data_IF_999019495025
#
_entry.id   IF_999019495025
#
_cell.length_a   1.000
_cell.length_b   1.000
_cell.length_c   1.000
_cell.angle_alpha   90.00
_cell.angle_beta   90.00
_cell.angle_gamma   90.00
#
_symmetry.space_group_name_H-M   'P 1'
#
loop_
_entity.id
_entity.type
_entity.pdbx_description
1 polymer ?
#
# COMPACT_ATOMS: atom_id res chain seq x y z
N UNK A 1 29.14 27.59 -13.19
CA UNK A 1 28.08 29.13 -11.85
C UNK A 1 27.91 26.97 -11.42
N UNK A 2 28.65 27.01 -10.40
CA UNK A 2 28.31 26.33 -9.03
C UNK A 2 29.70 26.58 -8.28
N UNK A 3 29.09 27.43 -7.41
CA UNK A 3 29.77 28.02 -5.86
C UNK A 3 28.67 28.30 -4.59
N UNK A 4 29.44 27.33 -3.68
CA UNK A 4 28.62 27.74 -2.45
C UNK A 4 27.40 27.20 -1.77
N UNK A 5 28.13 25.83 -1.67
CA UNK A 5 26.99 25.21 -0.42
C UNK A 5 27.81 24.40 0.81
N UNK A 6 28.76 25.41 1.56
CA UNK A 6 29.15 25.68 2.71
C UNK A 6 28.94 26.59 3.46
N UNK A 7 27.84 27.15 4.03
CA UNK A 7 28.05 28.65 4.37
C UNK A 7 27.32 27.89 6.38
N UNK A 8 28.10 27.35 7.07
CA UNK A 8 27.58 27.13 8.52
C UNK A 8 29.39 26.95 9.32
N UNK A 9 30.14 27.64 9.72
CA UNK A 9 31.63 27.69 10.24
C UNK A 9 31.37 26.17 11.65
N UNK A 10 30.50 26.51 12.99
CA UNK A 10 30.23 26.14 13.55
C UNK A 10 29.74 24.28 13.70
N UNK A 11 29.13 24.16 12.32
CA UNK A 11 29.11 22.49 12.23
C UNK A 11 30.20 21.95 11.89
N UNK A 12 30.97 22.56 11.28
CA UNK A 12 32.69 21.87 11.12
C UNK A 12 33.29 21.32 12.81
N UNK A 13 32.93 22.62 13.62
CA UNK A 13 33.54 22.48 14.55
C UNK A 13 33.10 21.85 15.93
N UNK A 14 31.80 21.36 15.89
CA UNK A 14 31.10 20.60 16.60
C UNK A 14 31.44 19.26 16.49
N UNK A 15 31.55 18.70 14.61
CA UNK A 15 31.92 17.44 14.54
C UNK A 15 33.36 17.07 14.74
N UNK A 16 34.00 18.45 14.62
CA UNK A 16 35.90 18.37 15.16
C UNK A 16 35.77 18.07 16.37
N UNK A 17 34.81 18.87 17.19
CA UNK A 17 35.15 17.99 18.70
C UNK A 17 34.71 17.30 19.46
N UNK A 18 33.68 16.26 18.62
CA UNK A 18 33.16 15.10 19.01
C UNK A 18 34.30 14.08 18.52
N UNK A 19 35.19 14.54 17.49
CA UNK A 19 36.44 13.20 16.81
C UNK A 19 37.39 13.23 17.54
N UNK A 20 37.52 14.89 18.18
CA UNK A 20 39.02 14.91 19.27
C UNK A 20 38.89 14.62 20.63
N UNK A 21 37.58 14.36 21.02
CA UNK A 21 37.50 13.83 22.47
C UNK A 21 37.09 12.43 22.56
N UNK A 22 37.60 11.82 21.45
CA UNK A 22 37.58 10.13 21.42
C UNK A 22 36.36 9.42 21.81
N UNK A 23 34.97 10.61 21.54
CA UNK A 23 33.89 9.78 22.48
C UNK A 23 32.85 8.88 20.97
N UNK A 24 33.28 8.88 19.89
CA UNK A 24 32.97 8.36 18.24
C UNK A 24 33.60 8.45 17.89
N UNK A 25 34.39 6.99 16.68
CA UNK A 25 34.93 6.95 15.99
C UNK A 25 34.39 8.10 14.23
N UNK A 26 35.37 8.57 13.40
CA UNK A 26 34.56 9.66 12.48
C UNK A 26 33.73 9.00 11.61
N UNK A 27 34.00 7.62 11.44
CA UNK A 27 33.16 6.30 10.95
C UNK A 27 31.69 6.55 11.61
N UNK A 28 31.82 6.29 12.52
CA UNK A 28 30.49 6.16 13.46
C UNK A 28 29.17 7.15 13.07
N UNK A 29 29.86 8.65 13.34
CA UNK A 29 29.58 9.89 13.24
C UNK A 29 28.67 10.07 11.51
N UNK A 30 29.80 9.59 10.89
CA UNK A 30 29.40 9.72 9.55
C UNK A 30 28.20 8.63 8.95
N UNK A 31 28.32 7.48 9.66
CA UNK A 31 27.09 6.28 9.23
C UNK A 31 26.11 7.06 10.07
N UNK A 32 26.31 7.47 11.42
CA UNK A 32 24.82 8.10 11.85
C UNK A 32 24.14 8.67 11.42
N UNK A 33 25.12 9.69 10.66
CA UNK A 33 24.72 11.23 9.90
C UNK A 33 23.90 10.56 8.41
N UNK A 34 24.64 9.90 7.77
CA UNK A 34 24.12 9.10 6.83
C UNK A 34 22.80 8.32 7.33
N UNK A 35 22.45 7.46 8.04
CA UNK A 35 21.46 6.76 8.84
C UNK A 35 20.23 7.36 8.68
N UNK A 36 20.70 9.06 9.14
CA UNK A 36 19.98 10.06 10.02
C UNK A 36 19.54 10.95 8.12
N UNK A 37 20.18 11.14 7.62
CA UNK A 37 20.33 11.81 6.36
C UNK A 37 18.93 10.49 5.56
N UNK A 38 19.30 9.25 5.54
CA UNK A 38 18.44 8.38 4.98
C UNK A 38 17.43 8.07 5.69
N UNK A 39 17.20 8.06 7.06
CA UNK A 39 15.73 8.60 7.81
C UNK A 39 15.20 9.56 7.61
N UNK A 40 15.89 10.99 7.36
CA UNK A 40 15.39 12.29 6.88
C UNK A 40 14.71 12.41 5.18
N UNK A 41 15.35 12.02 4.36
CA UNK A 41 15.17 11.31 2.85
C UNK A 41 13.75 10.08 3.14
N UNK A 42 13.91 9.33 3.76
CA UNK A 42 12.59 8.61 3.98
C UNK A 42 11.36 8.95 4.85
N UNK A 43 11.69 9.67 5.87
CA UNK A 43 10.75 10.34 6.54
C UNK A 43 10.20 11.70 5.65
N UNK A 44 11.05 12.31 4.83
CA UNK A 44 10.84 13.33 3.93
C UNK A 44 9.57 12.77 2.54
N UNK A 45 10.09 11.77 2.38
CA UNK A 45 9.38 10.59 1.30
C UNK A 45 7.73 10.60 1.79
N UNK A 46 7.98 10.83 2.96
CA UNK A 46 6.63 10.00 3.27
C UNK A 46 5.40 11.50 3.48
N UNK A 47 6.29 12.70 3.42
CA UNK A 47 5.45 13.79 3.88
C UNK A 47 5.58 14.91 3.10
N UNK A 48 6.71 15.27 2.07
CA UNK A 48 6.89 16.26 0.93
C UNK A 48 6.01 16.23 -0.48
N UNK A 49 5.51 17.22 -0.34
CA UNK A 49 5.38 17.43 -1.88
C UNK A 49 6.35 18.00 -2.54
N UNK A 50 6.09 17.13 -3.50
CA UNK A 50 7.27 16.72 -4.68
C UNK A 50 6.90 17.75 -5.44
N UNK A 51 7.77 18.36 -6.50
CA UNK A 51 7.83 19.26 -7.32
C UNK A 51 6.86 19.09 -8.41
N UNK A 52 5.78 20.18 -8.67
CA UNK A 52 4.89 20.22 -9.91
C UNK A 52 5.27 19.54 -11.37
N UNK A 53 6.42 18.83 -11.26
CA UNK A 53 7.08 18.35 -12.65
C UNK A 53 7.69 17.22 -12.60
N UNK A 54 7.95 16.56 -11.73
CA UNK A 54 7.84 15.34 -11.33
C UNK A 54 7.13 14.26 -12.16
N UNK A 55 6.99 13.27 -12.89
CA UNK A 55 6.48 12.27 -12.91
C UNK A 55 5.55 11.84 -11.97
N UNK A 56 4.27 11.85 -11.78
CA UNK A 56 3.58 11.76 -10.30
C UNK A 56 3.24 10.20 -10.50
N UNK A 57 4.29 9.19 -10.25
CA UNK A 57 4.23 7.48 -10.13
C UNK A 57 3.44 7.17 -9.21
N UNK A 58 2.87 8.25 -8.14
CA UNK A 58 2.07 8.57 -6.96
C UNK A 58 0.92 9.90 -7.63
N UNK A 59 0.17 9.61 -7.96
CA UNK A 59 -1.28 10.33 -7.75
C UNK A 59 -1.30 10.80 -5.81
N UNK A 60 -1.00 11.80 -5.76
CA UNK A 60 -1.85 12.09 -4.34
C UNK A 60 -3.38 11.69 -3.91
N UNK A 61 -3.22 10.87 -2.91
CA UNK A 61 -4.43 10.54 -2.41
C UNK A 61 -5.11 11.45 -1.81
N UNK A 62 -5.27 12.69 -2.30
CA UNK A 62 -6.08 13.98 -1.26
C UNK A 62 -7.34 14.11 -1.12
N UNK A 63 -7.64 12.37 -0.90
CA UNK A 63 -8.69 12.00 -0.07
C UNK A 63 -9.53 10.59 -0.40
N UNK A 64 -10.52 10.50 0.46
CA UNK A 64 -10.66 8.91 1.04
C UNK A 64 -10.40 7.98 0.01
N UNK A 65 -9.42 6.76 0.16
CA UNK A 65 -9.77 6.03 -0.60
C UNK A 65 -10.55 4.96 -0.35
N UNK A 66 -11.94 4.07 -0.95
CA UNK A 66 -12.53 3.59 -0.87
C UNK A 66 -12.21 2.17 -1.56
N UNK A 67 -11.98 1.38 -0.37
CA UNK A 67 -11.82 -0.02 -1.26
C UNK A 67 -12.89 -1.06 -1.00
N UNK A 68 -13.45 -1.68 -1.63
CA UNK A 68 -14.51 -2.76 -2.19
C UNK A 68 -14.09 -4.02 -1.76
N UNK A 69 -14.46 -4.42 -1.20
CA UNK A 69 -14.12 -6.26 -0.66
C UNK A 69 -15.25 -7.50 -0.70
N UNK A 70 -15.22 -8.93 -1.11
CA UNK A 70 -15.72 -9.55 -0.65
C UNK A 70 -15.95 -9.95 0.91
N UNK A 71 -16.85 -10.05 1.29
CA UNK A 71 -16.98 -10.19 3.04
C UNK A 71 -17.17 -11.96 3.54
N UNK A 72 -17.43 -12.09 1.99
CA UNK A 72 -17.73 -13.63 2.06
C UNK A 72 -16.69 -14.41 2.11
N UNK A 73 -15.31 -13.72 1.02
CA UNK A 73 -14.24 -14.61 1.52
C UNK A 73 -13.18 -14.15 2.37
N UNK A 74 -12.93 -15.16 2.90
CA UNK A 74 -11.69 -15.55 4.23
C UNK A 74 -10.79 -14.96 4.16
N UNK A 75 -9.99 -14.94 2.51
CA UNK A 75 -9.01 -14.14 2.23
C UNK A 75 -8.90 -12.95 2.38
N UNK A 76 -10.09 -12.43 1.52
CA UNK A 76 -10.65 -10.98 1.55
C UNK A 76 -10.61 -10.09 2.69
N UNK A 77 -10.98 -10.78 3.70
CA UNK A 77 -11.47 -10.50 5.27
C UNK A 77 -10.28 -10.32 6.27
N UNK A 78 -9.72 -11.25 5.36
CA UNK A 78 -8.24 -10.92 6.31
C UNK A 78 -7.14 -9.91 5.91
N UNK A 79 -7.34 -9.78 4.63
CA UNK A 79 -6.56 -9.04 3.63
C UNK A 79 -7.01 -7.67 4.51
N UNK A 80 -8.35 -7.29 4.64
CA UNK A 80 -9.09 -5.95 5.35
C UNK A 80 -8.56 -6.02 6.37
N UNK A 81 -8.54 -6.54 7.55
CA UNK A 81 -8.13 -6.52 8.61
C UNK A 81 -6.59 -6.03 9.03
N UNK A 82 -5.73 -6.92 7.86
CA UNK A 82 -4.60 -6.56 7.76
C UNK A 82 -4.16 -5.26 7.46
N UNK A 83 -4.99 -4.45 5.97
CA UNK A 83 -4.69 -3.42 6.04
C UNK A 83 -5.46 -2.24 6.77
N UNK A 84 -6.50 -2.41 7.66
CA UNK A 84 -6.83 -1.78 8.25
C UNK A 84 -5.56 -1.45 10.07
N UNK A 85 -4.83 -2.35 10.10
CA UNK A 85 -3.54 -1.57 10.68
C UNK A 85 -2.51 -1.00 10.04
N UNK A 86 -2.82 -0.87 9.21
CA UNK A 86 -1.23 0.06 8.50
C UNK A 86 -2.23 1.54 9.10
N UNK A 87 -1.75 2.61 9.49
CA UNK A 87 -1.60 3.76 10.26
C UNK A 87 -0.81 4.76 9.35
N UNK A 88 -1.56 4.56 8.12
CA UNK A 88 -1.10 5.58 7.00
C UNK A 88 -2.15 6.63 6.70
N UNK A 89 -2.11 7.56 6.27
CA UNK A 89 -2.35 8.66 5.64
C UNK A 89 -2.46 8.84 4.47
N UNK A 90 -3.42 8.59 3.48
CA UNK A 90 -5.23 9.28 3.88
C UNK A 90 -6.51 8.05 4.54
N UNK A 91 -7.36 8.16 4.53
CA UNK A 91 -8.08 7.70 5.60
C UNK A 91 -8.86 6.91 4.44
N UNK A 92 -8.21 5.23 5.07
CA UNK A 92 -8.99 3.99 4.26
C UNK A 92 -10.45 3.84 4.57
N UNK A 93 -11.34 3.57 4.20
CA UNK A 93 -12.47 3.03 3.84
C UNK A 93 -12.99 1.95 3.29
N UNK A 94 -13.21 1.26 3.93
CA UNK A 94 -13.81 -0.41 3.71
C UNK A 94 -15.15 -0.25 3.35
N UNK A 95 -15.45 -1.40 2.32
CA UNK A 95 -16.88 -1.83 2.07
C UNK A 95 -17.20 -2.65 1.31
N UNK A 96 -18.13 -3.75 1.79
CA UNK A 96 -18.36 -4.84 1.23
C UNK A 96 -18.67 -4.95 0.29
N UNK A 97 -18.94 -5.91 -1.33
CA UNK A 97 -19.33 -5.84 -2.38
C UNK A 97 -20.66 -5.91 -2.05
N UNK A 98 -21.09 -6.62 -0.97
CA UNK A 98 -22.77 -7.08 -0.50
C UNK A 98 -23.36 -6.21 -0.17
N UNK A 99 -22.74 -4.71 -0.19
CA UNK A 99 -23.76 -3.60 0.53
C UNK A 99 -24.17 -2.62 -0.74
N UNK A 100 -25.14 -2.34 -0.39
CA UNK A 100 -26.32 -1.78 -1.33
C UNK A 100 -24.87 -0.36 -1.86
N UNK A 101 -24.25 0.08 -1.09
CA UNK A 101 -23.27 1.52 -1.74
C UNK A 101 -22.12 1.18 -2.64
N UNK A 102 -21.78 -0.39 -2.05
CA UNK A 102 -21.09 -0.94 -2.87
C UNK A 102 -21.25 -0.99 -4.80
N UNK A 103 -22.41 -1.55 -4.48
CA UNK A 103 -23.71 -1.82 -6.08
C UNK A 103 -23.76 -0.36 -6.61
N UNK A 104 -23.78 1.11 -5.71
CA UNK A 104 -24.00 2.15 -6.12
C UNK A 104 -23.09 3.38 -6.44
N UNK A 105 -21.32 2.93 -6.12
CA UNK A 105 -20.27 2.71 -6.59
C UNK A 105 -20.00 2.04 -7.91
N UNK A 106 -20.28 0.98 -8.43
CA UNK A 106 -20.08 0.21 -9.54
C UNK A 106 -21.54 -0.32 -9.98
N UNK A 107 -22.01 1.05 -10.93
CA UNK A 107 -23.19 0.33 -11.18
C UNK A 107 -23.28 -0.46 -12.98
N UNK A 108 -22.35 0.34 -13.50
CA UNK A 108 -22.29 -0.48 -14.94
C UNK A 108 -21.52 -1.72 -15.10
N UNK A 109 -21.36 -2.19 -13.70
CA UNK A 109 -20.17 -3.73 -13.57
C UNK A 109 -20.77 -4.57 -14.08
N UNK A 110 -20.72 -5.77 -14.70
CA UNK A 110 -21.23 -7.03 -14.42
C UNK A 110 -21.21 -7.77 -12.91
N UNK A 111 -21.62 -8.93 -13.32
CA UNK A 111 -21.70 -9.27 -11.52
C UNK A 111 -20.40 -10.00 -11.50
N UNK A 112 -20.03 -11.10 -12.56
CA UNK A 112 -18.83 -12.35 -12.65
C UNK A 112 -17.72 -10.73 -12.41
N UNK A 113 -17.15 -9.85 -12.80
CA UNK A 113 -16.34 -8.26 -13.02
C UNK A 113 -16.54 -8.18 -11.51
N UNK A 114 -17.97 -8.03 -11.20
CA UNK A 114 -18.19 -6.94 -9.59
C UNK A 114 -17.61 -7.76 -8.38
N UNK A 115 -17.70 -9.65 -8.23
CA UNK A 115 -17.48 -10.20 -7.58
C UNK A 115 -15.81 -10.62 -7.95
N UNK A 116 -15.59 -10.98 -9.30
CA UNK A 116 -14.13 -11.40 -9.61
C UNK A 116 -12.93 -10.82 -8.44
N UNK A 117 -13.44 -9.72 -8.36
CA UNK A 117 -12.15 -9.13 -7.73
C UNK A 117 -12.32 -8.01 -6.35
N UNK A 118 -11.27 -7.68 -6.13
CA UNK A 118 -10.99 -6.57 -5.01
C UNK A 118 -11.32 -4.89 -6.21
N UNK A 119 -11.71 -4.25 -5.80
CA UNK A 119 -11.76 -2.83 -6.52
C UNK A 119 -11.76 -1.44 -5.37
N UNK A 120 -11.11 -0.57 -5.93
CA UNK A 120 -10.77 0.70 -5.10
C UNK A 120 -11.28 1.41 -6.25
N UNK A 121 -11.73 2.67 -4.83
CA UNK A 121 -12.43 3.97 -5.56
C UNK A 121 -11.97 5.19 -4.98
N UNK A 122 -10.88 5.95 -6.56
CA UNK A 122 -9.98 6.77 -5.80
C UNK A 122 -10.19 8.23 -6.54
N UNK A 123 -10.63 9.31 -6.52
CA UNK A 123 -10.95 10.62 -7.19
C UNK A 123 -11.98 10.12 -7.82
N UNK A 124 -12.83 9.34 -7.69
CA UNK A 124 -13.97 9.44 -8.86
C UNK A 124 -14.00 8.14 -9.89
N UNK A 125 -12.33 7.75 -9.95
CA UNK A 125 -12.06 6.20 -10.87
C UNK A 125 -12.06 5.14 -9.59
N UNK A 126 -12.85 4.01 -10.50
CA UNK A 126 -12.43 2.31 -10.18
C UNK A 126 -11.12 1.98 -10.91
N UNK A 127 -10.38 1.35 -9.71
CA UNK A 127 -9.42 0.50 -10.07
C UNK A 127 -9.53 -1.09 -9.33
N UNK A 128 -9.75 -1.82 -10.99
CA UNK A 128 -9.90 -3.31 -10.31
C UNK A 128 -9.03 -3.92 -10.08
N UNK A 129 -8.58 -5.04 -9.65
CA UNK A 129 -7.78 -6.49 -9.59
C UNK A 129 -6.76 -6.41 -9.07
N UNK A 130 -5.40 -6.35 -9.97
CA UNK A 130 -4.34 -5.77 -9.87
C UNK A 130 -4.19 -4.31 -9.77
N UNK A 131 -4.68 -3.40 -10.17
CA UNK A 131 -4.72 -2.31 -10.58
C UNK A 131 -4.45 -1.73 -9.03
N UNK A 132 -6.38 -2.00 -8.57
CA UNK A 132 -7.09 -1.49 -7.26
C UNK A 132 -5.58 -2.17 -6.34
N UNK A 133 -5.15 -3.50 -6.46
CA UNK A 133 -3.88 -3.74 -5.67
C UNK A 133 -2.89 -2.87 -5.22
N UNK A 134 -2.45 -2.47 -6.22
CA UNK A 134 -1.32 -1.60 -6.43
C UNK A 134 -1.80 -0.28 -5.76
N UNK A 135 -3.18 0.51 -5.80
CA UNK A 135 -3.34 1.47 -5.22
C UNK A 135 -3.78 1.45 -3.94
N UNK A 136 -3.69 -0.13 -3.38
CA UNK A 136 -3.74 -0.28 -1.72
C UNK A 136 -2.22 -0.36 -1.38
N UNK A 137 -1.29 -1.16 -2.13
CA UNK A 137 -0.31 -0.96 -1.61
C UNK A 137 1.15 0.33 -1.88
N UNK A 138 0.12 0.98 -1.90
CA UNK A 138 0.51 2.55 -2.06
C UNK A 138 0.68 3.38 -0.87
N UNK A 139 -0.44 2.24 0.44
CA UNK A 139 -0.50 2.90 1.55
C UNK A 139 0.30 1.97 2.44
N UNK A 140 0.96 1.31 1.97
CA UNK A 140 1.68 -0.26 3.09
C UNK A 140 2.75 1.02 3.60
N UNK A 141 3.50 -0.17 4.24
CA UNK A 141 4.87 0.75 4.64
C UNK A 141 5.89 -0.14 3.99
N UNK A 142 6.71 1.17 3.86
CA UNK A 142 8.03 1.56 2.83
C UNK A 142 7.87 0.10 2.48
N UNK A 143 9.34 -1.03 3.06
CA UNK A 143 9.11 -2.56 2.36
C UNK A 143 8.28 -2.90 1.55
N UNK A 144 7.02 -3.15 1.81
CA UNK A 144 6.05 -3.58 0.98
C UNK A 144 5.89 -2.79 -0.01
N UNK A 145 5.56 -1.11 0.06
CA UNK A 145 5.12 -0.22 -1.49
C UNK A 145 6.46 -0.39 -2.01
N UNK A 146 7.67 -0.24 -1.92
CA UNK A 146 8.39 -0.29 -2.86
C UNK A 146 8.66 -1.76 -3.58
N UNK A 147 8.11 -3.03 -2.70
CA UNK A 147 8.31 -4.54 -3.56
C UNK A 147 7.09 -4.11 -4.33
N UNK A 148 5.90 -3.60 -4.02
CA UNK A 148 4.53 -3.67 -5.42
C UNK A 148 5.05 -2.17 -6.26
N UNK A 149 5.83 -1.26 -5.69
CA UNK A 149 6.82 -0.80 -6.77
C UNK A 149 7.59 -1.33 -8.16
N UNK A 150 8.42 -2.20 -7.82
CA UNK A 150 9.23 -2.75 -8.40
C UNK A 150 8.42 -3.88 -8.82
N UNK A 151 7.45 -4.41 -8.73
CA UNK A 151 6.46 -5.62 -9.46
C UNK A 151 5.98 -4.92 -10.75
N UNK A 152 6.59 -5.76 -11.40
CA UNK A 152 6.32 -5.78 -12.81
C UNK A 152 4.58 -5.79 -13.32
N UNK A 153 3.97 -5.68 -13.89
CA UNK A 153 2.49 -5.34 -14.67
C UNK A 153 2.19 -6.92 -15.11
N UNK A 154 3.24 -7.22 -16.13
CA UNK A 154 3.11 -8.64 -16.14
C UNK A 154 3.05 -9.67 -15.63
N UNK A 155 4.13 -9.34 -14.72
CA UNK A 155 3.84 -10.47 -13.22
C UNK A 155 2.87 -9.89 -12.46
N UNK A 156 2.64 -8.94 -11.82
CA UNK A 156 1.13 -8.83 -11.11
C UNK A 156 -0.19 -9.51 -11.32
N UNK A 157 -0.41 -9.01 -12.96
CA UNK A 157 -1.72 -8.92 -13.69
C UNK A 157 -2.19 -10.81 -13.31
N UNK A 158 -1.73 -11.97 -13.63
CA UNK A 158 -1.64 -13.35 -14.17
C UNK A 158 -1.60 -13.46 -12.47
N UNK A 159 -0.55 -13.04 -11.51
CA UNK A 159 -0.61 -13.41 -10.57
C UNK A 159 -1.93 -13.34 -9.51
N UNK A 160 -2.48 -11.87 -9.55
CA UNK A 160 -3.82 -11.72 -9.23
C UNK A 160 -4.84 -12.56 -9.76
N UNK A 161 -4.75 -12.79 -10.74
CA UNK A 161 -6.17 -13.89 -11.55
C UNK A 161 -5.51 -15.19 -10.90
N UNK A 162 -4.31 -15.63 -10.71
CA UNK A 162 -4.77 -16.84 -10.44
C UNK A 162 -4.93 -16.96 -8.58
N UNK A 163 -4.40 -16.37 -7.97
CA UNK A 163 -4.70 -15.95 -6.26
C UNK A 163 -6.35 -15.92 -6.35
N UNK A 164 -6.95 -14.74 -7.27
CA UNK A 164 -8.56 -14.66 -7.26
C UNK A 164 -9.54 -15.51 -7.95
N UNK A 165 -8.77 -16.49 -8.84
CA UNK A 165 -9.72 -17.95 -8.99
C UNK A 165 -9.73 -18.99 -8.06
N UNK A 166 -8.38 -18.80 -7.22
CA UNK A 166 -8.27 -19.66 -6.10
C UNK A 166 -8.75 -19.31 -4.87
N UNK A 167 -9.08 -18.44 -4.47
CA UNK A 167 -9.15 -17.61 -3.02
C UNK A 167 -10.11 -18.28 -1.91
N UNK A 168 -11.44 -19.14 -2.64
CA UNK A 168 -12.27 -19.96 -1.89
C UNK A 168 -11.48 -21.84 -2.21
N UNK A 169 -10.76 -21.98 -2.75
CA UNK A 169 -10.23 -23.42 -2.87
C UNK A 169 -9.32 -22.99 -1.46
N UNK A 170 -8.48 -22.25 -1.58
CA UNK A 170 -7.25 -22.22 -0.79
C UNK A 170 -7.94 -21.38 0.82
N UNK A 171 -8.52 -20.47 1.08
CA UNK A 171 -8.84 -20.15 2.33
C UNK A 171 -9.99 -20.13 2.64
N UNK A 172 -11.06 -20.64 1.75
CA UNK A 172 -13.31 -20.83 2.57
C UNK A 172 -13.15 -19.77 2.01
N UNK A 173 -14.64 -19.45 2.37
CA UNK A 173 -15.72 -18.64 2.77
C UNK A 173 -16.38 -18.31 4.53
N UNK A 174 -16.11 -17.23 4.55
CA UNK A 174 -16.78 -17.15 5.75
C UNK A 174 -18.30 -17.42 6.03
N UNK A 175 -18.35 -18.22 7.15
CA UNK A 175 -19.80 -18.65 7.19
C UNK A 175 -20.29 -17.59 8.36
N UNK A 176 -21.23 -17.15 7.36
CA UNK A 176 -22.56 -16.34 8.25
C UNK A 176 -22.87 -17.08 9.98
N UNK A 177 -22.68 -16.56 10.72
CA UNK A 177 -23.77 -16.83 12.22
C UNK A 177 -22.35 -17.89 12.96
N UNK A 178 -21.14 -18.05 11.97
CA UNK A 178 -20.00 -19.22 13.14
C UNK A 178 -20.49 -20.81 12.89
N UNK A 179 -21.56 -21.23 11.69
CA UNK A 179 -21.91 -22.33 11.50
C UNK A 179 -21.75 -22.46 9.98
N UNK A 180 -20.29 -23.35 9.54
CA UNK A 180 -20.05 -23.99 7.78
C UNK A 180 -20.97 -25.01 8.05
N UNK A 181 -22.00 -25.00 6.79
CA UNK A 181 -22.78 -26.00 6.52
C UNK A 181 -21.43 -26.42 5.12
N UNK A 182 -21.18 -27.68 5.19
CA UNK A 182 -19.76 -28.42 4.22
C UNK A 182 -20.82 -28.82 2.99
N UNK A 183 -20.65 -28.10 2.12
CA UNK A 183 -21.28 -28.12 0.60
C UNK A 183 -20.57 -29.55 0.32
N UNK A 184 -21.84 -30.59 0.73
CA UNK A 184 -21.21 -32.10 0.00
C UNK A 184 -20.87 -31.88 -1.11
N UNK A 185 -20.15 -32.24 -2.07
CA UNK A 185 -19.16 -32.87 -3.39
C UNK A 185 -20.70 -32.74 -4.41
N UNK A 186 -21.58 -32.03 -4.66
CA UNK A 186 -22.57 -32.32 -5.71
C UNK A 186 -22.35 -32.89 -6.83
N UNK A 187 -22.43 -33.90 -7.66
CA UNK A 187 -22.42 -34.73 -8.76
C UNK A 187 -22.67 -33.40 -10.12
N UNK A 188 -21.75 -33.30 -11.24
CA UNK A 188 -22.09 -32.36 -12.12
C UNK A 188 -22.80 -32.49 -12.72
N UNK A 189 -24.35 -32.02 -12.74
CA UNK A 189 -25.27 -31.65 -13.50
C UNK A 189 -24.58 -31.13 -15.08
#
# INVERSE_FOLDING_TARGET
MIRAWLRNPWETAAVAALAAAGIASPYALAAAALLFAALEIVAGLRNLDGPRWWPSLWPRADGTITILYDGTCVLCSRSKAKLETWKTAPSMRFLALQSPEARALLPDMDEKRYMGAMHVVEGGKVYSAHEGWFRIMRLAPLPLALLAAMTPTFVARPFYAWVARNRYRWFGRVCEGGTCQVHPPGKAS
#
